data_IF_418057728797
#
_entry.id   IF_418057728797
#
_cell.length_a   1.000
_cell.length_b   1.000
_cell.length_c   1.000
_cell.angle_alpha   90.00
_cell.angle_beta   90.00
_cell.angle_gamma   90.00
#
_symmetry.space_group_name_H-M   'P 1'
#
loop_
_entity.id
_entity.type
_entity.pdbx_description
1 polymer ?
#
# COMPACT_ATOMS: atom_id res chain seq x y z
N UNK A 1 28.24 -24.57 -3.85
CA UNK A 1 27.26 -23.55 -2.79
C UNK A 1 25.81 -23.71 -3.48
N UNK A 2 25.43 -23.88 -2.83
CA UNK A 2 23.27 -23.92 -3.09
C UNK A 2 22.42 -22.55 -2.21
N UNK A 3 22.48 -21.16 -3.12
CA UNK A 3 21.98 -20.23 -2.90
C UNK A 3 20.28 -20.35 -2.35
N UNK A 4 20.06 -20.50 -1.15
CA UNK A 4 18.57 -20.84 -0.90
C UNK A 4 17.17 -19.69 -1.10
N UNK A 5 16.61 -20.22 -1.93
CA UNK A 5 15.51 -19.59 -3.03
C UNK A 5 13.86 -19.01 -2.19
N UNK A 6 13.92 -17.92 -1.82
CA UNK A 6 12.43 -17.54 -1.60
C UNK A 6 11.77 -17.67 -2.68
N UNK A 7 10.15 -17.92 -2.78
CA UNK A 7 8.99 -17.86 -3.41
C UNK A 7 9.06 -16.65 -4.35
N UNK A 8 9.55 -15.37 -3.68
CA UNK A 8 10.02 -14.17 -4.17
C UNK A 8 11.40 -14.52 -4.35
N UNK A 9 12.14 -15.09 -5.23
CA UNK A 9 13.55 -14.65 -5.31
C UNK A 9 13.81 -13.20 -5.46
N UNK A 10 15.20 -12.58 -5.17
CA UNK A 10 15.43 -11.37 -5.52
C UNK A 10 15.71 -11.07 -6.81
N UNK A 11 15.60 -11.45 -7.64
CA UNK A 11 15.40 -11.23 -9.04
C UNK A 11 13.66 -10.88 -9.64
N UNK A 12 13.02 -11.96 -9.02
CA UNK A 12 11.54 -11.24 -8.77
C UNK A 12 10.70 -10.22 -7.93
N UNK A 13 11.79 -10.11 -6.96
CA UNK A 13 11.44 -8.76 -5.95
C UNK A 13 11.37 -7.46 -7.00
N UNK A 14 12.89 -7.30 -7.70
CA UNK A 14 12.56 -6.53 -8.57
C UNK A 14 11.74 -5.66 -9.69
N UNK A 15 11.56 -6.98 -10.07
CA UNK A 15 10.47 -6.97 -11.35
C UNK A 15 9.30 -6.70 -10.39
N UNK A 16 8.74 -7.53 -9.32
CA UNK A 16 7.34 -6.89 -8.61
C UNK A 16 7.62 -5.13 -8.20
N UNK A 17 8.60 -4.67 -7.98
CA UNK A 17 8.53 -3.57 -7.05
C UNK A 17 8.50 -2.78 -8.51
N UNK A 18 9.40 -3.15 -9.82
CA UNK A 18 9.17 -1.82 -11.13
C UNK A 18 7.89 -2.19 -11.31
N UNK A 19 7.07 -3.30 -11.20
CA UNK A 19 5.72 -3.31 -11.84
C UNK A 19 4.74 -2.33 -11.29
N UNK A 20 4.90 -2.25 -9.61
CA UNK A 20 4.39 -1.67 -8.09
C UNK A 20 4.35 -0.09 -8.49
N UNK A 21 5.64 0.50 -9.16
CA UNK A 21 5.93 1.78 -9.20
C UNK A 21 5.54 1.76 -11.00
N UNK A 22 5.38 1.18 -11.63
CA UNK A 22 4.67 1.33 -12.73
C UNK A 22 3.34 1.69 -12.80
N UNK A 23 2.64 1.29 -11.99
CA UNK A 23 1.23 1.21 -11.40
C UNK A 23 0.57 2.60 -10.45
N UNK A 24 1.94 3.28 -10.01
CA UNK A 24 1.61 4.26 -9.36
C UNK A 24 1.19 5.93 -10.72
N UNK A 25 1.83 5.47 -11.21
CA UNK A 25 1.89 7.07 -12.33
C UNK A 25 0.15 6.97 -13.37
N UNK A 26 -0.06 6.09 -13.79
CA UNK A 26 -1.36 5.78 -14.22
C UNK A 26 -2.57 6.00 -13.31
N UNK A 27 -2.29 5.84 -12.01
CA UNK A 27 -3.00 5.69 -10.87
C UNK A 27 -3.42 7.73 -10.46
N UNK A 28 -2.06 7.88 -10.53
CA UNK A 28 -1.81 9.51 -10.75
C UNK A 28 -2.54 10.03 -11.23
N UNK A 29 -2.69 9.90 -11.91
CA UNK A 29 -3.20 10.75 -13.87
C UNK A 29 -4.26 10.66 -13.87
N UNK A 30 -4.92 9.29 -13.66
CA UNK A 30 -6.81 8.94 -13.01
C UNK A 30 -7.10 9.65 -11.74
N UNK A 31 -5.88 9.80 -10.44
CA UNK A 31 -6.65 10.90 -9.61
C UNK A 31 -6.72 11.94 -10.15
N UNK A 32 -5.70 12.76 -10.79
CA UNK A 32 -5.69 13.80 -11.07
C UNK A 32 -6.82 14.38 -11.98
N UNK A 33 -6.71 13.88 -12.90
CA UNK A 33 -7.75 13.79 -13.74
C UNK A 33 -9.28 14.11 -13.10
N UNK A 34 -9.46 13.15 -11.76
CA UNK A 34 -11.00 12.92 -11.25
C UNK A 34 -11.49 14.16 -10.52
N UNK A 35 -9.58 14.86 -9.84
CA UNK A 35 -9.93 15.80 -9.26
C UNK A 35 -10.35 16.84 -9.97
N UNK A 36 -9.49 17.30 -11.31
CA UNK A 36 -10.40 18.50 -12.00
C UNK A 36 -11.16 18.39 -12.44
N UNK A 37 -11.98 17.65 -12.40
CA UNK A 37 -13.70 17.09 -13.66
C UNK A 37 -14.54 17.17 -11.87
N UNK A 38 -14.13 17.36 -11.05
CA UNK A 38 -14.76 17.63 -9.71
C UNK A 38 -14.61 19.09 -9.65
N UNK A 39 -13.31 19.61 -9.11
CA UNK A 39 -13.27 20.86 -9.12
C UNK A 39 -13.89 21.45 -9.93
N UNK A 40 -13.73 21.37 -11.37
CA UNK A 40 -14.26 22.01 -12.45
C UNK A 40 -16.12 22.27 -12.37
N UNK A 41 -16.46 21.20 -11.54
CA UNK A 41 -17.74 21.33 -11.39
C UNK A 41 -18.52 22.26 -10.55
N UNK A 42 -17.81 21.81 -8.64
CA UNK A 42 -17.64 22.23 -7.73
C UNK A 42 -17.70 23.78 -7.95
N UNK A 43 -16.90 24.21 -8.36
CA UNK A 43 -15.83 25.37 -8.56
C UNK A 43 -17.34 26.48 -8.71
N UNK A 44 -17.63 27.91 -8.01
CA UNK A 44 -18.34 28.45 -7.81
C UNK A 44 -18.74 29.39 -9.30
N UNK A 45 -19.73 29.10 -10.40
CA UNK A 45 -19.58 29.90 -11.46
C UNK A 45 -20.16 31.17 -11.43
N UNK A 46 -20.59 31.96 -10.77
CA UNK A 46 -20.84 33.46 -10.82
C UNK A 46 -21.04 33.52 -9.41
N UNK A 47 -20.98 34.69 -8.76
CA UNK A 47 -21.49 35.56 -7.51
C UNK A 47 -22.65 35.18 -7.37
N UNK A 48 -23.67 35.13 -7.96
CA UNK A 48 -25.29 35.38 -8.11
C UNK A 48 -25.48 33.77 -7.78
N UNK A 49 -24.63 32.52 -7.44
CA UNK A 49 -25.12 31.44 -6.80
C UNK A 49 -24.65 31.47 -5.21
N UNK A 50 -24.17 32.34 -4.38
CA UNK A 50 -23.80 32.71 -3.33
C UNK A 50 -24.56 34.01 -2.54
N UNK A 51 -26.02 34.49 -3.05
CA UNK A 51 -26.43 35.23 -2.41
C UNK A 51 -27.69 34.95 -1.73
N UNK A 52 -27.04 35.26 -0.09
CA UNK A 52 -28.29 34.46 0.92
C UNK A 52 -28.83 35.67 0.87
N UNK A 53 -29.73 36.46 -0.02
CA UNK A 53 -30.92 36.57 -0.17
C UNK A 53 -32.36 35.82 -0.84
N UNK A 54 -31.09 35.19 -1.71
CA UNK A 54 -31.97 34.04 -2.72
C UNK A 54 -32.59 32.59 -2.01
N UNK A 55 -31.99 32.35 -1.05
CA UNK A 55 -32.37 31.10 0.10
C UNK A 55 -33.63 31.33 0.97
N UNK A 56 -34.18 32.50 0.71
CA UNK A 56 -35.45 32.96 1.05
C UNK A 56 -36.57 32.75 0.20
N UNK A 57 -35.97 32.78 -1.26
CA UNK A 57 -37.95 32.73 -2.14
C UNK A 57 -37.76 31.18 -2.37
N UNK A 58 -38.72 31.03 -2.30
CA UNK A 58 -40.00 29.42 -2.62
C UNK A 58 -39.44 29.16 -3.89
N UNK A 59 -38.45 28.22 -3.73
CA UNK A 59 -37.67 27.83 -5.31
C UNK A 59 -39.15 27.11 -6.29
N UNK A 60 -38.98 27.13 -7.49
CA UNK A 60 -40.38 26.29 -7.77
C UNK A 60 -39.67 24.76 -8.03
N UNK A 61 -40.58 24.05 -8.16
CA UNK A 61 -40.88 22.83 -8.42
C UNK A 61 -39.59 22.24 -9.26
N UNK A 62 -39.44 22.77 -10.71
CA UNK A 62 -38.51 23.20 -11.56
C UNK A 62 -36.96 23.08 -11.01
N UNK A 63 -36.60 24.01 -10.42
CA UNK A 63 -35.49 24.59 -10.03
C UNK A 63 -34.75 23.36 -8.73
N UNK A 64 -35.78 22.91 -7.62
CA UNK A 64 -35.75 22.24 -6.67
C UNK A 64 -35.16 20.65 -7.59
N UNK A 65 -35.80 20.25 -8.64
CA UNK A 65 -35.26 18.90 -9.31
C UNK A 65 -34.12 18.96 -10.39
N UNK A 66 -33.99 20.23 -10.69
CA UNK A 66 -32.38 20.80 -11.01
C UNK A 66 -31.47 21.12 -9.99
N UNK A 67 -31.67 21.71 -8.56
CA UNK A 67 -30.77 21.28 -8.04
C UNK A 67 -30.84 19.88 -7.25
N UNK A 68 -31.36 18.71 -7.26
CA UNK A 68 -31.16 17.73 -7.04
C UNK A 68 -30.52 16.91 -7.65
N UNK A 69 -30.74 17.12 -9.11
CA UNK A 69 -29.77 16.58 -10.28
C UNK A 69 -28.57 17.08 -10.10
N UNK A 70 -27.84 18.53 -10.23
CA UNK A 70 -26.75 18.57 -10.23
C UNK A 70 -25.51 18.08 -8.45
N UNK A 71 -26.67 18.10 -7.49
CA UNK A 71 -26.16 17.80 -6.46
C UNK A 71 -26.28 15.89 -5.97
N UNK A 72 -26.66 15.10 -6.94
CA UNK A 72 -26.43 13.75 -7.41
C UNK A 72 -25.16 13.33 -8.62
N UNK A 73 -24.81 14.25 -9.18
CA UNK A 73 -23.70 14.35 -10.36
C UNK A 73 -22.52 14.96 -9.57
N UNK A 74 -22.95 16.02 -9.13
CA UNK A 74 -21.45 16.26 -7.79
C UNK A 74 -21.64 15.23 -6.86
N UNK A 75 -21.75 14.11 -6.39
CA UNK A 75 -21.42 13.29 -5.43
C UNK A 75 -21.17 12.27 -6.17
N UNK A 76 -21.74 11.64 -7.60
CA UNK A 76 -21.13 10.83 -8.31
C UNK A 76 -19.84 11.55 -8.63
N UNK A 77 -19.16 12.33 -9.09
CA UNK A 77 -17.89 12.97 -9.02
C UNK A 77 -17.34 12.73 -8.05
N UNK A 78 -17.80 13.37 -6.98
CA UNK A 78 -16.57 13.50 -5.69
C UNK A 78 -16.33 11.37 -5.41
N UNK A 79 -17.24 10.68 -5.55
CA UNK A 79 -16.94 9.33 -5.10
C UNK A 79 -15.67 8.77 -6.23
N UNK A 80 -15.92 8.52 -7.70
CA UNK A 80 -14.99 8.59 -8.43
C UNK A 80 -13.84 9.20 -7.93
N UNK A 81 -13.70 10.42 -7.76
CA UNK A 81 -12.66 11.07 -7.23
C UNK A 81 -12.04 10.77 -6.05
N UNK A 82 -12.55 9.85 -5.07
CA UNK A 82 -12.44 9.25 -3.61
C UNK A 82 -11.73 8.07 -4.18
N UNK A 83 -12.53 7.08 -5.09
CA UNK A 83 -12.24 5.89 -5.05
C UNK A 83 -10.71 5.81 -5.73
N UNK A 84 -10.72 6.96 -6.88
CA UNK A 84 -9.30 6.75 -7.70
C UNK A 84 -7.80 7.65 -6.48
N UNK A 85 -8.40 8.32 -5.49
CA UNK A 85 -7.18 8.71 -4.63
C UNK A 85 -7.65 6.99 -3.77
N UNK A 86 -7.81 6.50 -3.15
CA UNK A 86 -8.02 5.38 -2.62
C UNK A 86 -7.31 4.52 -3.21
N UNK A 87 -7.13 4.25 -4.37
CA UNK A 87 -6.39 3.14 -5.16
C UNK A 87 -5.11 4.11 -5.15
N UNK A 88 -4.93 5.20 -6.07
CA UNK A 88 -3.22 5.83 -5.61
C UNK A 88 -2.61 5.58 -4.28
N UNK A 89 -3.13 5.74 -3.02
CA UNK A 89 -2.83 5.61 -1.92
C UNK A 89 -2.85 3.81 -1.48
N UNK A 90 -3.80 3.00 -2.11
CA UNK A 90 -3.10 1.60 -2.24
C UNK A 90 -1.97 1.54 -2.76
N UNK A 91 -1.64 1.61 -3.55
CA UNK A 91 -0.22 1.66 -5.12
C UNK A 91 0.78 2.21 -4.25
N UNK A 92 0.76 3.35 -3.67
CA UNK A 92 2.08 4.10 -2.82
C UNK A 92 2.15 3.26 -1.70
N UNK A 93 1.11 2.72 -0.99
CA UNK A 93 1.39 2.42 0.51
C UNK A 93 2.44 0.45 0.27
N UNK A 94 1.42 0.17 -1.31
CA UNK A 94 2.04 -1.44 -1.54
C UNK A 94 3.67 -1.04 -2.04
N UNK A 95 3.96 -0.31 -2.74
CA UNK A 95 5.43 0.18 -3.30
C UNK A 95 6.22 0.30 -1.86
N UNK A 96 5.79 1.31 -0.89
CA UNK A 96 6.61 1.60 0.27
C UNK A 96 6.40 0.33 0.63
N UNK A 97 5.84 -0.77 1.14
CA UNK A 97 5.43 -2.06 1.56
C UNK A 97 6.86 -3.01 1.22
N UNK A 98 6.95 -2.97 -0.22
CA UNK A 98 7.87 -3.66 -1.22
C UNK A 98 9.09 -3.02 -0.56
N UNK A 99 9.58 -2.04 -0.53
CA UNK A 99 10.70 -0.91 -0.24
C UNK A 99 11.40 -1.47 1.43
N UNK A 100 10.00 -1.81 1.82
CA UNK A 100 10.63 -1.83 3.85
C UNK A 100 10.77 -3.50 3.67
N UNK A 101 10.25 -4.62 2.83
CA UNK A 101 10.50 -5.84 3.10
C UNK A 101 11.74 -6.50 1.83
N UNK A 102 12.22 -5.69 1.24
CA UNK A 102 13.34 -5.97 0.30
C UNK A 102 13.88 -7.44 0.97
N UNK A 103 14.03 -8.41 0.08
CA UNK A 103 14.98 -9.11 0.44
C UNK A 103 16.40 -9.50 0.38
N UNK A 104 17.14 -9.33 1.15
CA UNK A 104 18.63 -9.25 1.12
C UNK A 104 18.85 -11.00 0.87
N UNK A 105 19.69 -10.81 -0.18
CA UNK A 105 20.58 -12.48 -0.23
C UNK A 105 21.30 -13.18 0.55
N UNK A 106 21.13 -14.54 0.97
CA UNK A 106 22.39 -14.69 2.20
C UNK A 106 22.47 -16.01 1.72
N UNK A 107 23.27 -16.75 2.17
CA UNK A 107 23.60 -18.34 1.73
C UNK A 107 23.24 -19.22 2.80
N UNK A 108 23.10 -20.23 2.71
CA UNK A 108 22.61 -21.80 3.71
C UNK A 108 23.62 -21.73 4.67
N UNK A 109 24.96 -21.51 4.37
CA UNK A 109 26.11 -21.29 5.75
C UNK A 109 25.86 -19.90 6.70
N UNK A 110 25.67 -19.17 6.17
CA UNK A 110 24.96 -17.54 6.80
C UNK A 110 23.80 -18.06 7.43
N UNK A 111 22.95 -19.00 7.04
CA UNK A 111 21.59 -18.70 7.66
C UNK A 111 21.52 -19.71 8.72
N UNK A 112 22.85 -21.01 8.87
CA UNK A 112 23.42 -21.93 9.39
C UNK A 112 23.71 -21.20 11.10
N UNK A 113 24.51 -20.26 10.34
CA UNK A 113 25.36 -19.52 11.52
C UNK A 113 24.50 -18.12 11.93
N UNK A 114 23.43 -17.86 11.58
CA UNK A 114 22.57 -16.87 12.42
C UNK A 114 22.37 -17.06 13.40
N UNK A 115 21.77 -15.93 14.20
CA UNK A 115 21.19 -15.93 15.39
C UNK A 115 19.51 -15.18 15.74
N UNK A 116 19.72 -14.32 14.31
CA UNK A 116 18.59 -13.70 14.01
C UNK A 116 18.29 -14.16 12.66
N UNK A 117 16.75 -13.98 12.12
CA UNK A 117 16.10 -14.11 11.04
C UNK A 117 14.79 -12.80 11.16
N UNK A 118 15.03 -11.84 10.24
CA UNK A 118 13.80 -11.19 9.78
C UNK A 118 13.07 -12.05 8.67
N UNK A 119 11.67 -11.51 9.29
CA UNK A 119 10.01 -11.91 8.68
C UNK A 119 9.62 -10.47 8.77
N UNK A 120 8.45 -10.82 7.43
CA UNK A 120 7.67 -9.43 7.71
C UNK A 120 7.24 -8.49 8.75
N UNK A 121 7.40 -9.60 9.81
CA UNK A 121 6.98 -9.08 10.72
C UNK A 121 8.00 -8.10 12.16
N UNK A 122 8.91 -8.59 11.44
CA UNK A 122 10.35 -8.13 12.22
C UNK A 122 11.54 -9.14 12.05
N UNK A 123 12.52 -8.65 13.36
CA UNK A 123 13.14 -9.34 14.06
C UNK A 123 12.96 -10.57 14.64
N UNK A 124 13.35 -11.75 14.59
CA UNK A 124 13.29 -13.14 15.46
C UNK A 124 14.80 -13.78 15.90
N UNK A 125 14.78 -14.07 17.17
CA UNK A 125 16.01 -15.42 17.23
C UNK A 125 15.53 -16.46 16.59
N UNK A 126 16.66 -16.69 15.80
CA UNK A 126 16.56 -18.31 15.58
C UNK A 126 17.16 -19.15 16.73
N UNK A 127 15.91 -20.15 16.96
CA UNK A 127 16.17 -21.72 18.11
C UNK A 127 16.81 -22.35 16.77
N UNK A 128 16.50 -23.24 15.93
CA UNK A 128 17.07 -23.97 15.30
C UNK A 128 16.34 -23.91 13.25
N UNK A 129 17.44 -24.68 12.47
CA UNK A 129 17.15 -24.67 10.87
C UNK A 129 17.12 -26.02 10.78
N UNK A 130 15.91 -26.50 9.94
CA UNK A 130 15.67 -27.45 9.55
C UNK A 130 15.72 -27.39 7.90
N UNK A 131 15.56 -28.91 6.95
CA UNK A 131 16.14 -28.42 5.64
C UNK A 131 14.84 -27.60 4.76
N UNK A 132 13.75 -27.71 5.55
CA UNK A 132 12.70 -26.69 5.43
C UNK A 132 12.06 -25.45 5.82
N UNK A 133 11.91 -25.71 7.41
CA UNK A 133 11.64 -24.78 7.96
C UNK A 133 12.65 -24.01 9.08
N UNK A 134 12.05 -23.07 9.67
CA UNK A 134 13.17 -22.98 10.86
C UNK A 134 12.47 -22.12 11.91
N UNK A 135 12.74 -22.27 12.73
CA UNK A 135 12.51 -22.20 14.24
C UNK A 135 12.59 -21.01 14.43
N UNK A 136 11.82 -20.18 15.04
CA UNK A 136 11.98 -18.63 15.83
C UNK A 136 11.37 -18.48 17.17
N UNK A 137 11.92 -17.56 18.07
CA UNK A 137 11.31 -17.37 19.71
C UNK A 137 10.91 -16.31 19.14
N UNK A 138 9.08 -16.10 19.33
CA UNK A 138 8.40 -15.25 19.41
C UNK A 138 7.95 -14.54 20.24
N UNK A 139 8.65 -14.95 21.41
CA UNK A 139 7.81 -14.54 22.60
C UNK A 139 6.36 -15.49 23.25
N UNK A 140 5.89 -16.89 22.20
CA UNK A 140 5.53 -17.62 22.76
C UNK A 140 6.22 -18.97 23.88
N UNK A 141 5.25 -19.12 24.44
CA UNK A 141 5.97 -20.60 25.19
C UNK A 141 6.40 -22.10 24.20
N UNK A 142 5.72 -21.82 22.82
CA UNK A 142 6.74 -22.90 22.16
C UNK A 142 6.97 -22.35 21.03
N UNK A 143 8.28 -22.36 20.35
CA UNK A 143 8.95 -22.11 19.38
C UNK A 143 7.48 -22.06 17.85
N UNK A 144 8.19 -20.96 17.02
CA UNK A 144 7.05 -20.50 15.82
C UNK A 144 7.66 -21.35 14.40
N UNK A 145 7.44 -21.66 13.53
CA UNK A 145 7.98 -22.43 12.88
C UNK A 145 7.36 -22.15 11.49
N UNK A 146 8.48 -21.38 10.34
CA UNK A 146 8.36 -20.45 9.25
C UNK A 146 9.08 -21.29 7.89
N UNK A 147 8.72 -21.24 6.75
CA UNK A 147 9.54 -21.60 5.81
C UNK A 147 10.58 -21.25 5.25
N UNK A 148 11.46 -21.46 5.10
CA UNK A 148 13.01 -20.85 4.53
C UNK A 148 12.64 -19.38 3.66
N UNK A 149 11.69 -19.83 3.09
CA UNK A 149 11.30 -19.09 2.09
C UNK A 149 10.76 -17.69 2.06
N UNK A 150 10.55 -17.69 3.61
CA UNK A 150 9.75 -16.16 3.96
C UNK A 150 11.17 -15.21 5.16
N UNK A 151 11.73 -16.14 4.97
CA UNK A 151 13.34 -14.99 5.52
C UNK A 151 13.56 -13.84 4.20
N UNK A 152 13.77 -12.86 5.18
CA UNK A 152 13.93 -11.96 4.46
C UNK A 152 15.53 -11.28 4.59
N UNK A 153 15.71 -11.47 5.88
CA UNK A 153 17.58 -11.44 6.00
C UNK A 153 18.05 -12.19 7.14
N UNK A 154 19.22 -12.52 6.93
CA UNK A 154 19.62 -13.18 8.02
C UNK A 154 20.98 -12.36 9.03
N UNK A 155 21.07 -12.66 10.21
CA UNK A 155 22.28 -11.86 10.63
C UNK A 155 23.01 -12.87 11.63
N UNK A 156 24.33 -12.86 11.35
CA UNK A 156 25.21 -13.22 12.67
C UNK A 156 25.16 -12.56 13.35
N UNK A 157 25.36 -13.45 14.56
CA UNK A 157 25.56 -12.13 16.07
C UNK A 157 26.05 -11.52 16.55
N UNK A 158 26.32 -10.26 15.57
CA UNK A 158 27.44 -8.99 16.43
C UNK A 158 26.36 -8.99 17.40
N UNK A 159 27.17 -8.90 18.34
CA UNK A 159 26.95 -7.94 19.91
C UNK A 159 26.25 -7.37 19.87
N UNK A 160 25.02 -7.00 21.17
CA UNK A 160 24.47 -6.11 21.20
C UNK A 160 25.10 -5.05 21.98
N UNK A 161 25.29 -3.62 21.14
CA UNK A 161 25.98 -2.25 21.65
C UNK A 161 24.08 -2.12 22.09
#
# INVERSE_FOLDING_TARGET
MTTLHSKVTVDNYAEVLALAEAAVKPAEEKRDRLKARYEGRTAPRSEVETDPASAFRRKTARQARKAETKFDLDMEAYKAYDAAEQEYKSCLSRVEWLRKVAPVPYTEEELRAATAVRLDDGWYRLVRVNKVTVSVEAGFPWPLKYKRDRILEVRPREVAE
#
